data_IF_247839361423
#
_entry.id   IF_247839361423
#
_cell.length_a   1.000
_cell.length_b   1.000
_cell.length_c   1.000
_cell.angle_alpha   90.00
_cell.angle_beta   90.00
_cell.angle_gamma   90.00
#
_symmetry.space_group_name_H-M   'P 1'
#
loop_
_entity.id
_entity.type
_entity.pdbx_description
1 polymer ?
#
# COMPACT_ATOMS: atom_id res chain seq x y z
N UNK A 1 28.25 5.70 2.32
CA UNK A 1 27.35 4.96 2.95
C UNK A 1 26.32 5.65 4.20
N UNK A 2 26.27 7.02 4.45
CA UNK A 2 25.43 7.48 4.65
C UNK A 2 23.23 7.62 3.87
N UNK A 3 23.60 7.29 2.63
CA UNK A 3 22.73 7.34 1.72
C UNK A 3 21.93 5.91 1.93
N UNK A 4 22.92 4.86 2.11
CA UNK A 4 22.53 3.63 1.77
C UNK A 4 21.70 3.45 3.64
N UNK A 5 22.29 3.92 3.99
CA UNK A 5 21.30 3.85 5.92
C UNK A 5 19.64 4.38 5.90
N UNK A 6 20.08 6.02 5.04
CA UNK A 6 18.65 6.75 4.96
C UNK A 6 17.56 6.13 4.46
N UNK A 7 18.14 5.36 3.26
CA UNK A 7 17.10 4.98 2.14
C UNK A 7 16.64 3.63 2.82
N UNK A 8 17.17 3.00 3.57
CA UNK A 8 16.67 1.89 4.16
C UNK A 8 16.01 2.01 5.69
N UNK A 9 16.54 2.87 6.16
CA UNK A 9 15.47 3.27 7.32
C UNK A 9 14.19 4.37 6.83
N UNK A 10 13.99 4.77 5.69
CA UNK A 10 12.31 5.03 5.24
C UNK A 10 12.22 4.12 4.85
N UNK A 11 12.64 3.01 3.92
CA UNK A 11 11.90 1.85 3.61
C UNK A 11 11.60 1.21 4.38
N UNK A 12 11.85 1.05 5.54
CA UNK A 12 11.37 0.17 6.72
C UNK A 12 10.47 1.15 7.01
N UNK A 13 10.36 1.81 7.78
CA UNK A 13 9.62 3.26 8.30
C UNK A 13 8.26 2.77 7.45
N UNK A 14 8.19 3.48 6.31
CA UNK A 14 6.80 3.44 5.60
C UNK A 14 6.33 1.89 5.06
N UNK A 15 7.24 0.83 5.08
CA UNK A 15 6.73 -0.04 4.73
C UNK A 15 6.37 -0.76 5.85
N UNK A 16 6.59 -0.62 7.08
CA UNK A 16 5.78 -0.69 8.61
C UNK A 16 4.73 -0.15 9.05
N UNK A 17 4.55 1.10 8.28
CA UNK A 17 2.82 1.91 8.46
C UNK A 17 2.10 1.10 7.61
N UNK A 18 3.01 0.86 6.58
CA UNK A 18 1.72 -0.28 5.53
C UNK A 18 1.32 -1.24 5.99
N UNK A 19 2.03 -2.08 6.42
CA UNK A 19 1.68 -3.79 6.89
C UNK A 19 1.18 -3.53 8.37
N UNK A 20 1.52 -2.57 9.04
CA UNK A 20 0.29 -2.06 10.61
C UNK A 20 -1.41 -1.48 9.76
N UNK A 21 -0.90 -0.65 8.84
CA UNK A 21 -2.39 0.21 8.59
C UNK A 21 -2.75 -1.39 7.59
N UNK A 22 -2.41 -2.13 6.85
CA UNK A 22 -3.67 -3.24 6.50
C UNK A 22 -3.15 -4.17 7.88
N UNK A 23 -2.86 -4.88 8.79
CA UNK A 23 -3.60 -5.59 9.77
C UNK A 23 -4.58 -4.27 11.25
N UNK A 24 -4.43 -3.56 11.10
CA UNK A 24 -5.67 -2.53 11.61
C UNK A 24 -6.52 -3.10 10.70
N UNK A 25 -6.34 -2.54 9.27
CA UNK A 25 -7.81 -2.82 8.49
C UNK A 25 -8.56 -4.32 8.41
N UNK A 26 -7.28 -5.18 8.44
CA UNK A 26 -7.97 -6.76 8.33
C UNK A 26 -8.75 -6.84 9.66
N UNK A 27 -8.49 -6.76 11.02
CA UNK A 27 -8.85 -6.99 12.52
C UNK A 27 -10.08 -6.21 12.45
N UNK A 28 -9.97 -4.93 12.05
CA UNK A 28 -11.23 -3.98 12.67
C UNK A 28 -11.56 -3.69 11.14
N UNK A 29 -11.98 -4.33 10.23
CA UNK A 29 -12.56 -3.52 9.00
C UNK A 29 -13.43 -3.01 9.44
N UNK A 30 -14.23 -1.41 8.87
CA UNK A 30 -15.24 -0.62 9.05
C UNK A 30 -16.46 -1.43 8.54
N UNK A 31 -17.65 -1.63 9.06
CA UNK A 31 -18.17 -2.60 8.99
C UNK A 31 -20.16 -1.47 8.36
N UNK A 32 -19.69 -0.12 8.79
CA UNK A 32 -20.91 0.68 7.30
C UNK A 32 -19.74 1.32 6.53
N UNK A 33 -20.41 2.44 5.46
CA UNK A 33 -19.58 2.95 4.64
C UNK A 33 -19.65 4.04 5.60
N UNK A 34 -18.15 4.41 5.38
CA UNK A 34 -17.29 5.62 5.78
C UNK A 34 -16.23 6.53 5.26
N UNK A 35 -16.60 7.72 5.60
CA UNK A 35 -15.72 8.74 4.89
C UNK A 35 -14.96 8.98 5.20
N UNK A 36 -14.29 8.68 6.76
CA UNK A 36 -12.75 8.79 7.10
C UNK A 36 -11.99 7.65 6.79
N UNK A 37 -12.29 6.32 7.44
CA UNK A 37 -12.20 5.13 7.54
C UNK A 37 -12.69 4.46 6.54
N UNK A 38 -11.45 3.52 6.06
CA UNK A 38 -11.17 2.34 4.78
C UNK A 38 -11.27 2.93 3.59
N UNK A 39 -10.99 1.95 2.79
CA UNK A 39 -10.97 2.64 1.23
C UNK A 39 -12.13 3.15 0.70
N UNK A 40 -12.37 3.75 -0.11
CA UNK A 40 -12.59 4.67 0.23
C UNK A 40 -12.79 5.38 -1.37
N UNK A 41 -13.27 4.64 -2.49
CA UNK A 41 -13.47 4.98 -4.04
C UNK A 41 -15.27 5.11 -4.31
N UNK A 42 -14.88 5.50 -5.21
CA UNK A 42 -16.39 5.55 -5.70
C UNK A 42 -17.28 4.73 -5.57
N UNK A 43 -16.62 3.01 -6.49
CA UNK A 43 -16.90 1.89 -6.78
C UNK A 43 -17.53 1.35 -4.94
N UNK A 44 -15.93 1.31 -4.34
CA UNK A 44 -16.08 0.56 -3.03
C UNK A 44 -17.27 1.23 -2.35
N UNK A 45 -17.55 2.57 -2.24
CA UNK A 45 -18.67 3.22 -1.34
C UNK A 45 -20.38 2.91 -2.00
N UNK A 46 -20.13 2.10 -3.00
CA UNK A 46 -21.39 2.15 -3.58
C UNK A 46 -22.78 1.04 -2.83
N UNK A 47 -22.48 0.38 -1.96
CA UNK A 47 -22.78 -0.66 -1.35
C UNK A 47 -21.98 -1.28 -0.62
N UNK A 48 -22.57 -2.35 0.35
CA UNK A 48 -21.97 -2.99 1.59
C UNK A 48 -21.22 -4.06 1.38
N UNK A 49 -21.40 -4.97 0.37
CA UNK A 49 -20.53 -5.88 -0.28
C UNK A 49 -19.73 -5.64 -0.98
N UNK A 50 -19.66 -4.22 -1.95
CA UNK A 50 -18.28 -4.03 -2.54
C UNK A 50 -17.71 -2.95 -1.53
N UNK A 51 -17.90 -2.70 -0.08
CA UNK A 51 -17.31 -2.12 0.54
C UNK A 51 -16.48 -3.14 1.62
N UNK A 52 -17.36 -4.14 1.91
CA UNK A 52 -16.43 -5.42 2.36
C UNK A 52 -15.15 -5.77 1.68
N UNK A 53 -15.25 -5.69 0.44
CA UNK A 53 -14.60 -6.43 -0.66
C UNK A 53 -13.51 -5.48 -0.70
N UNK A 54 -14.00 -3.82 -1.25
CA UNK A 54 -12.54 -2.82 -1.14
C UNK A 54 -12.13 -2.68 0.26
N UNK A 55 -12.50 -3.35 1.34
CA UNK A 55 -11.42 -3.01 2.51
C UNK A 55 -10.58 -4.04 2.81
N UNK A 56 -11.50 -5.54 2.92
CA UNK A 56 -10.44 -6.33 2.21
C UNK A 56 -9.65 -6.61 1.37
N UNK A 57 -9.98 -5.81 0.09
CA UNK A 57 -8.47 -6.42 -0.83
C UNK A 57 -7.98 -5.22 -0.87
N UNK A 58 -7.55 -4.21 -0.47
CA UNK A 58 -6.85 -3.05 0.04
C UNK A 58 -6.24 -3.34 0.75
N UNK A 59 -6.64 -3.91 2.55
CA UNK A 59 -5.61 -4.32 3.21
C UNK A 59 -4.91 -5.28 2.62
N UNK A 60 -4.74 -6.53 2.00
CA UNK A 60 -4.20 -7.80 1.65
C UNK A 60 -3.18 -7.13 0.35
N UNK A 61 -3.43 -6.31 -0.50
CA UNK A 61 -2.79 -5.49 -1.43
C UNK A 61 -1.66 -4.77 -0.76
N UNK A 62 -2.22 -3.99 0.48
CA UNK A 62 -1.31 -2.68 1.46
C UNK A 62 -0.22 -3.88 1.96
N UNK A 63 -0.46 -4.91 2.52
CA UNK A 63 0.19 -5.56 3.57
C UNK A 63 1.28 -6.20 2.22
N UNK A 64 0.97 -6.75 1.27
CA UNK A 64 2.00 -7.22 0.68
C UNK A 64 2.65 -6.06 -0.41
N UNK A 65 2.31 -5.16 -0.45
CA UNK A 65 3.13 -3.64 -0.94
C UNK A 65 4.26 -3.33 0.06
N UNK A 66 3.67 -3.23 1.20
CA UNK A 66 4.75 -3.42 2.12
C UNK A 66 5.70 -3.69 2.20
N UNK A 67 5.71 -5.51 2.41
CA UNK A 67 6.65 -6.17 2.46
C UNK A 67 7.53 -5.91 0.86
N UNK A 68 7.03 -6.32 -0.04
CA UNK A 68 7.75 -5.54 -1.32
C UNK A 68 8.88 -4.22 -1.30
N UNK A 69 8.66 -3.15 -0.70
CA UNK A 69 8.82 -1.96 -0.34
C UNK A 69 10.31 -1.83 0.45
N UNK A 70 9.82 -2.77 1.47
CA UNK A 70 10.82 -3.43 2.47
C UNK A 70 12.23 -3.95 1.88
N UNK A 71 11.99 -5.05 1.30
CA UNK A 71 12.95 -5.94 0.60
C UNK A 71 13.46 -5.40 -0.69
N UNK A 72 12.83 -4.67 -1.60
CA UNK A 72 12.95 -3.90 -2.53
C UNK A 72 14.01 -2.90 -2.43
N UNK A 73 13.47 -1.95 -1.93
CA UNK A 73 14.04 -0.47 -1.02
C UNK A 73 15.27 -1.11 -0.30
N UNK A 74 15.32 -1.64 0.68
CA UNK A 74 16.19 -2.11 1.04
C UNK A 74 17.60 -2.54 0.60
N UNK A 75 17.17 -3.42 -0.75
CA UNK A 75 18.23 -4.42 -1.87
C UNK A 75 19.08 -2.94 -2.52
N UNK A 76 18.03 -2.24 -3.20
CA UNK A 76 18.40 -1.18 -3.84
C UNK A 76 19.36 -0.14 -3.25
N UNK A 77 18.69 0.07 -2.13
CA UNK A 77 20.10 1.03 -0.67
C UNK A 77 21.34 0.53 -1.07
N UNK A 78 21.17 -1.16 -0.90
CA UNK A 78 22.85 -1.31 -0.70
C UNK A 78 23.26 -1.30 -2.08
N UNK A 79 22.92 -1.81 -2.92
CA UNK A 79 23.37 -1.83 -4.21
C UNK A 79 24.01 -0.77 -4.65
N UNK A 80 23.13 0.37 -4.58
CA UNK A 80 23.26 1.66 -5.52
C UNK A 80 23.28 3.32 -4.51
N UNK A 81 24.50 3.13 -4.09
CA UNK A 81 24.73 4.12 -2.79
C UNK A 81 25.21 5.56 -2.69
N UNK A 82 24.21 5.93 -4.07
CA UNK A 82 24.40 7.59 -4.77
C UNK A 82 23.30 8.51 -4.49
N UNK A 83 23.39 9.43 -4.56
CA UNK A 83 22.57 10.77 -4.23
C UNK A 83 20.61 10.30 -4.84
N UNK A 84 21.26 10.35 -5.77
CA UNK A 84 19.73 10.14 -7.10
C UNK A 84 18.74 8.81 -6.44
N UNK A 85 19.20 7.65 -5.87
CA UNK A 85 18.95 6.68 -5.44
C UNK A 85 17.69 6.50 -4.84
N UNK A 86 17.58 7.90 -3.85
CA UNK A 86 16.34 8.02 -3.31
C UNK A 86 15.24 8.62 -3.72
N UNK A 87 15.35 8.80 -5.05
CA UNK A 87 14.31 9.45 -5.68
C UNK A 87 13.89 8.39 -6.38
N UNK A 88 14.80 7.45 -7.42
CA UNK A 88 14.11 6.24 -7.71
C UNK A 88 13.27 5.58 -6.77
N UNK A 89 13.97 5.09 -5.61
CA UNK A 89 12.81 4.58 -4.13
C UNK A 89 11.50 5.18 -4.15
N UNK A 90 11.52 6.62 -4.18
CA UNK A 90 10.25 7.25 -4.26
C UNK A 90 9.28 7.16 -5.46
N UNK A 91 9.53 7.09 -6.54
CA UNK A 91 8.81 6.35 -7.72
C UNK A 91 8.16 5.30 -7.71
N UNK A 92 9.12 4.51 -7.08
CA UNK A 92 8.99 3.01 -6.82
C UNK A 92 7.80 2.97 -5.63
N UNK A 93 8.12 3.53 -4.55
CA UNK A 93 6.92 3.05 -4.23
C UNK A 93 5.59 3.94 -4.48
N UNK A 94 5.42 5.33 -5.50
CA UNK A 94 4.39 5.88 -5.75
C UNK A 94 3.54 4.41 -6.56
N UNK A 95 4.62 4.02 -7.47
CA UNK A 95 3.80 2.88 -8.35
C UNK A 95 3.25 1.96 -7.56
N UNK A 96 3.49 1.44 -6.35
CA UNK A 96 3.35 0.74 -5.74
C UNK A 96 1.92 1.36 -5.27
N UNK A 97 1.40 2.28 -4.61
CA UNK A 97 0.50 2.92 -4.46
C UNK A 97 -0.48 2.80 -5.76
N UNK A 98 -0.12 3.55 -6.96
CA UNK A 98 -1.15 3.19 -8.23
C UNK A 98 -1.61 1.67 -8.48
N UNK A 99 -0.49 0.90 -8.20
CA UNK A 99 -0.42 -0.35 -8.75
C UNK A 99 -2.09 -0.69 -7.28
N UNK A 100 -1.79 -0.63 -5.99
CA UNK A 100 -2.68 -0.60 -5.14
C UNK A 100 -4.73 -0.30 -5.93
N UNK A 101 -4.65 0.97 -6.03
CA UNK A 101 -5.43 1.33 -6.27
C UNK A 101 -6.58 0.56 -7.85
N UNK A 102 -5.52 0.38 -8.54
CA UNK A 102 -5.64 -0.30 -10.18
C UNK A 102 -5.91 -1.66 -9.63
N UNK A 103 -5.65 -2.38 -8.96
CA UNK A 103 -5.53 -4.15 -8.94
C UNK A 103 -7.22 -4.26 -7.98
N UNK A 104 -7.27 -3.32 -6.70
CA UNK A 104 -8.71 -3.36 -6.06
C UNK A 104 -9.72 -3.08 -6.53
N UNK A 105 -9.33 -1.75 -7.76
CA UNK A 105 -10.74 -1.39 -8.30
C UNK A 105 -11.04 -2.22 -9.61
N UNK A 106 -9.94 -2.84 -10.50
CA UNK A 106 -10.72 -4.22 -11.43
C UNK A 106 -10.96 -5.27 -10.02
N UNK A 107 -10.73 -5.59 -9.10
CA UNK A 107 -11.77 -6.49 -8.44
C UNK A 107 -13.03 -6.37 -8.17
N UNK A 108 -13.23 -4.79 -7.59
CA UNK A 108 -14.86 -4.02 -7.35
C UNK A 108 -15.03 -4.20 -8.63
N UNK A 109 -14.92 -3.90 -9.64
CA UNK A 109 -15.73 -3.49 -11.26
C UNK A 109 -16.03 -5.30 -11.28
N UNK A 110 -15.70 -6.14 -11.26
CA UNK A 110 -15.88 -7.08 -11.39
C UNK A 110 -16.81 -8.32 -11.00
N UNK A 111 -16.89 -7.85 -9.38
CA UNK A 111 -18.03 -7.61 -8.39
C UNK A 111 -19.29 -7.20 -8.45
N UNK A 112 -19.35 -6.24 -9.27
CA UNK A 112 -20.47 -4.80 -9.20
C UNK A 112 -21.58 -5.55 -10.38
N UNK A 113 -20.76 -6.31 -11.88
CA UNK A 113 -21.61 -6.99 -12.52
C UNK A 113 -22.27 -8.03 -12.08
#
# INVERSE_FOLDING_TARGET
>A
MIYALVNIGISILISIIFIFAAIILQKNPPTDINAAYGYRTKRSMKNKELWGAGNRYSAEVMKQNGFIMMLIGSVISILFRYSHTTLAIMIFMLVLIIRLFIRVEKRLKALEQ
#
